data_IF_218489298009
#
_entry.id   IF_218489298009
#
_cell.length_a   1.000
_cell.length_b   1.000
_cell.length_c   1.000
_cell.angle_alpha   90.00
_cell.angle_beta   90.00
_cell.angle_gamma   90.00
#
_symmetry.space_group_name_H-M   'P 1'
#
loop_
_entity.id
_entity.type
_entity.pdbx_description
1 polymer ?
#
# COMPACT_ATOMS: atom_id res chain seq x y z
N UNK A 1 -2.38 -0.04 -1.51
CA UNK A 1 -3.01 -0.36 -3.02
C UNK A 1 -3.58 -1.50 -3.18
N UNK A 2 -2.41 -2.31 -3.79
CA UNK A 2 -3.10 -4.25 -3.77
C UNK A 2 -4.00 -4.44 -2.88
N UNK A 3 -3.96 -4.53 -1.61
CA UNK A 3 -4.74 -5.08 -0.44
C UNK A 3 -6.08 -4.63 -0.64
N UNK A 4 -6.32 -3.17 -0.84
CA UNK A 4 -7.47 -2.54 -1.00
C UNK A 4 -8.23 -2.84 -2.38
N UNK A 5 -7.67 -2.95 -2.87
CA UNK A 5 -8.09 -3.01 -4.88
C UNK A 5 -8.06 -4.69 -5.16
N UNK A 6 -7.36 -5.37 -4.54
CA UNK A 6 -7.57 -7.09 -4.71
C UNK A 6 -7.16 -7.18 -6.20
N UNK A 7 -5.95 -6.40 -6.26
CA UNK A 7 -5.38 -6.17 -8.07
C UNK A 7 -4.12 -6.42 -7.74
N UNK A 8 -3.71 -7.34 -8.30
CA UNK A 8 -2.21 -7.84 -8.58
C UNK A 8 -1.21 -6.74 -8.94
N UNK A 9 0.07 -6.63 -8.40
CA UNK A 9 1.18 -5.59 -8.92
C UNK A 9 1.87 -6.31 -9.66
N UNK A 10 2.67 -5.77 -10.40
CA UNK A 10 4.00 -6.30 -10.90
C UNK A 10 4.69 -4.88 -11.14
N UNK A 11 6.26 -4.93 -9.97
CA UNK A 11 6.72 -3.83 -9.71
C UNK A 11 8.64 -3.87 -10.46
N UNK A 12 9.41 -3.48 -11.15
CA UNK A 12 10.47 -3.48 -11.38
C UNK A 12 11.12 -2.04 -10.45
N UNK A 13 12.14 -2.51 -10.14
CA UNK A 13 13.20 -2.20 -9.04
C UNK A 13 14.51 -1.39 -9.94
N UNK A 14 14.43 -2.11 -11.20
CA UNK A 14 15.95 -1.95 -12.00
C UNK A 14 16.64 -0.32 -11.43
N UNK A 15 15.07 0.50 -11.75
CA UNK A 15 15.29 2.58 -11.69
C UNK A 15 16.06 2.66 -10.02
N UNK A 16 15.56 2.11 -9.14
CA UNK A 16 16.07 2.07 -7.62
C UNK A 16 17.29 1.30 -7.41
N UNK A 17 17.51 0.77 -8.10
CA UNK A 17 19.09 -0.15 -7.43
C UNK A 17 20.15 0.36 -8.62
N UNK A 18 20.03 1.63 -9.45
CA UNK A 18 21.03 1.83 -10.47
C UNK A 18 21.65 3.01 -10.41
N UNK A 19 20.66 3.92 -9.05
CA UNK A 19 21.02 5.51 -8.85
C UNK A 19 21.49 5.55 -7.33
N UNK A 20 22.67 6.11 -7.76
CA UNK A 20 23.99 6.23 -6.91
C UNK A 20 25.03 5.17 -6.69
N UNK A 21 25.95 5.01 -6.24
CA UNK A 21 26.95 4.29 -6.35
C UNK A 21 26.79 2.71 -7.24
N UNK A 22 26.72 3.54 -8.54
CA UNK A 22 26.85 2.16 -9.53
C UNK A 22 28.03 1.60 -9.53
N UNK A 23 28.20 0.52 -10.51
CA UNK A 23 29.25 -0.89 -10.65
C UNK A 23 30.29 0.16 -10.48
N UNK A 24 30.80 1.22 -10.43
CA UNK A 24 32.28 1.77 -10.26
C UNK A 24 32.21 2.51 -8.97
N UNK A 25 31.77 1.75 -8.22
CA UNK A 25 32.47 1.79 -6.39
C UNK A 25 33.30 1.38 -6.18
N UNK A 26 34.74 2.26 -6.20
CA UNK A 26 36.36 2.39 -6.09
C UNK A 26 36.43 1.32 -4.95
N UNK A 27 35.37 0.64 -4.26
CA UNK A 27 35.28 -0.59 -3.21
C UNK A 27 35.13 -1.35 -3.68
N UNK A 28 35.22 -1.93 -4.65
CA UNK A 28 35.52 -3.23 -5.29
C UNK A 28 37.07 -3.75 -5.37
N UNK A 29 37.32 -4.69 -4.62
CA UNK A 29 38.70 -5.25 -4.64
C UNK A 29 39.06 -5.20 -6.43
N UNK A 30 39.40 -4.95 -6.87
CA UNK A 30 39.84 -4.90 -8.45
C UNK A 30 40.55 -5.83 -8.30
N UNK A 31 41.61 -6.76 -7.50
CA UNK A 31 42.75 -7.68 -7.61
C UNK A 31 41.80 -9.28 -7.42
N UNK A 32 40.66 -9.58 -7.29
CA UNK A 32 40.17 -10.63 -8.01
C UNK A 32 38.99 -10.99 -8.72
N UNK A 33 39.60 -10.67 -10.06
CA UNK A 33 38.13 -10.79 -11.34
C UNK A 33 37.56 -12.52 -11.10
N UNK A 34 37.99 -13.16 -10.48
CA UNK A 34 37.17 -14.71 -9.96
C UNK A 34 36.24 -14.39 -9.35
N UNK A 35 35.63 -13.37 -8.21
CA UNK A 35 35.07 -13.20 -7.27
C UNK A 35 34.20 -11.95 -7.78
N UNK A 36 34.28 -11.31 -9.30
CA UNK A 36 33.72 -10.13 -9.53
C UNK A 36 32.43 -10.17 -9.50
N UNK A 37 31.93 -10.87 -10.14
CA UNK A 37 30.02 -11.01 -10.42
C UNK A 37 29.50 -11.82 -9.28
N UNK A 38 30.32 -12.25 -8.36
CA UNK A 38 29.51 -12.45 -6.95
C UNK A 38 29.54 -11.17 -6.28
N UNK A 39 30.69 -10.56 -5.82
CA UNK A 39 30.58 -9.04 -5.36
C UNK A 39 29.51 -8.33 -5.70
N UNK A 40 29.13 -8.13 -7.05
CA UNK A 40 28.47 -7.07 -8.14
C UNK A 40 26.82 -7.69 -7.46
N UNK A 41 26.71 -8.82 -7.55
CA UNK A 41 25.10 -9.10 -7.33
C UNK A 41 24.96 -9.52 -5.91
N UNK A 42 25.81 -9.69 -5.14
CA UNK A 42 25.63 -9.25 -3.54
C UNK A 42 25.34 -7.78 -3.09
N UNK A 43 26.27 -7.08 -4.05
CA UNK A 43 25.96 -5.68 -3.21
C UNK A 43 24.65 -5.34 -4.28
N UNK A 44 23.95 -5.79 -5.22
CA UNK A 44 22.74 -5.45 -6.02
C UNK A 44 21.48 -5.81 -5.47
N UNK A 45 21.91 -6.84 -4.62
CA UNK A 45 20.82 -7.81 -3.62
C UNK A 45 20.60 -6.75 -2.37
N UNK A 46 21.98 -6.17 -1.70
CA UNK A 46 21.96 -5.00 -0.67
C UNK A 46 21.10 -4.24 -0.85
N UNK A 47 21.33 -3.40 -2.08
CA UNK A 47 20.50 -2.39 -2.41
C UNK A 47 19.44 -2.31 -2.85
N UNK A 48 18.76 -3.62 -3.31
CA UNK A 48 17.25 -3.86 -3.34
C UNK A 48 16.59 -4.08 -1.91
N UNK A 49 17.15 -5.01 -1.89
CA UNK A 49 16.73 -4.81 0.32
C UNK A 49 16.47 -3.57 0.62
N UNK A 50 17.37 -2.35 0.75
CA UNK A 50 17.33 -1.16 1.19
C UNK A 50 16.49 -0.12 0.05
N UNK A 51 16.39 -0.54 -0.74
CA UNK A 51 15.00 0.53 -1.90
C UNK A 51 13.67 -0.04 -1.23
N UNK A 52 13.57 -1.58 -0.61
CA UNK A 52 12.41 -1.97 -0.51
C UNK A 52 12.06 -1.48 0.91
N UNK A 53 13.38 -1.35 1.65
CA UNK A 53 12.72 -1.40 3.14
C UNK A 53 13.21 -0.35 3.73
N UNK A 54 13.50 0.61 3.42
CA UNK A 54 14.39 2.17 3.93
C UNK A 54 13.47 3.05 4.88
N UNK A 55 12.35 3.10 4.18
CA UNK A 55 11.39 3.67 5.47
C UNK A 55 11.23 5.09 5.45
N UNK A 56 12.25 5.68 4.27
CA UNK A 56 12.38 7.09 3.57
C UNK A 56 11.20 7.45 3.18
N UNK A 57 10.98 8.72 3.87
CA UNK A 57 9.86 9.86 3.36
C UNK A 57 9.66 9.67 1.48
N UNK A 58 8.57 9.04 0.65
CA UNK A 58 8.23 8.83 -0.05
C UNK A 58 6.72 8.64 -0.12
N UNK A 59 5.80 8.86 -1.76
CA UNK A 59 5.09 8.72 -2.04
C UNK A 59 4.80 8.05 -2.77
N UNK A 60 3.79 6.66 -3.21
CA UNK A 60 3.68 6.09 -4.54
C UNK A 60 1.43 6.00 -4.48
N UNK A 61 2.36 6.51 -6.39
CA UNK A 61 0.91 6.89 -6.97
C UNK A 61 0.59 6.38 -7.73
N UNK A 62 -0.67 5.82 -8.18
CA UNK A 62 -1.40 5.19 -8.79
C UNK A 62 -1.74 6.31 -9.97
N UNK A 63 -1.74 6.66 -11.44
CA UNK A 63 -2.10 6.86 -12.15
C UNK A 63 -2.61 6.28 -12.90
N UNK A 64 -3.60 6.83 -14.14
CA UNK A 64 -3.70 6.29 -15.39
C UNK A 64 -2.79 5.97 -16.35
N UNK A 65 -2.87 5.13 -17.27
CA UNK A 65 -1.66 4.79 -18.17
C UNK A 65 -1.45 6.82 -19.83
N UNK A 66 -2.62 7.02 -19.65
CA UNK A 66 -2.60 7.92 -20.39
C UNK A 66 -2.14 9.47 -19.89
N UNK A 67 -2.46 9.38 -18.99
CA UNK A 67 -1.90 10.84 -17.86
C UNK A 67 0.06 10.35 -17.24
N UNK A 68 0.02 9.12 -17.33
CA UNK A 68 1.63 9.19 -17.01
C UNK A 68 2.69 10.11 -17.45
N UNK A 69 2.73 10.40 -18.62
CA UNK A 69 3.65 10.89 -18.91
C UNK A 69 3.25 12.70 -18.87
N UNK A 70 2.56 13.12 -18.62
CA UNK A 70 1.92 14.52 -18.20
C UNK A 70 2.09 14.75 -16.43
N UNK A 71 2.02 13.36 -15.60
CA UNK A 71 2.31 13.20 -14.14
C UNK A 71 3.77 13.23 -14.20
N UNK A 72 4.53 12.89 -14.57
CA UNK A 72 6.17 12.82 -14.94
C UNK A 72 6.34 14.16 -15.15
N UNK A 73 5.70 15.05 -16.49
CA UNK A 73 6.24 16.66 -16.77
C UNK A 73 6.25 17.30 -15.23
N UNK A 74 5.36 17.30 -14.98
CA UNK A 74 4.38 18.09 -13.55
C UNK A 74 5.60 18.04 -12.44
N UNK A 75 6.05 16.57 -12.33
CA UNK A 75 7.41 16.25 -11.16
C UNK A 75 8.36 16.98 -11.82
N UNK A 76 8.85 16.49 -12.83
CA UNK A 76 9.74 17.36 -13.51
C UNK A 76 10.16 19.08 -13.47
N UNK A 77 8.72 19.66 -13.27
CA UNK A 77 8.07 21.03 -13.50
C UNK A 77 9.16 21.88 -12.30
N UNK A 78 8.84 20.62 -11.09
CA UNK A 78 9.00 20.70 -9.63
C UNK A 78 10.01 20.63 -9.03
N UNK A 79 11.38 20.04 -9.71
CA UNK A 79 12.53 19.41 -10.16
C UNK A 79 12.39 18.31 -9.44
N UNK A 80 11.37 17.20 -9.37
CA UNK A 80 11.58 15.94 -9.16
C UNK A 80 12.18 15.05 -9.64
N UNK A 81 12.59 15.22 -10.71
CA UNK A 81 12.51 14.46 -11.99
C UNK A 81 13.97 12.95 -11.37
N UNK A 82 14.66 13.76 -10.51
CA UNK A 82 15.53 12.40 -9.90
C UNK A 82 15.03 11.52 -8.96
N UNK A 83 13.98 11.79 -8.38
CA UNK A 83 13.26 11.22 -7.28
C UNK A 83 11.97 10.48 -7.51
N UNK A 84 11.89 10.63 -8.99
CA UNK A 84 10.77 10.37 -9.32
C UNK A 84 10.65 9.72 -10.27
N UNK A 85 10.09 7.65 -10.26
CA UNK A 85 10.34 6.58 -10.98
C UNK A 85 9.16 6.07 -11.28
N UNK A 86 9.15 5.89 -12.24
CA UNK A 86 7.87 4.59 -12.41
C UNK A 86 8.13 3.47 -12.48
N UNK A 87 7.18 2.75 -11.52
CA UNK A 87 7.80 1.52 -10.60
C UNK A 87 7.56 0.22 -10.90
N UNK A 88 6.62 0.25 -11.49
CA UNK A 88 5.33 -1.01 -12.14
C UNK A 88 3.95 -0.72 -12.41
N UNK A 89 3.47 -1.49 -12.62
CA UNK A 89 1.89 -1.09 -13.09
C UNK A 89 0.81 -2.79 -12.59
N UNK A 90 -0.02 -1.95 -12.01
CA UNK A 90 -1.16 -2.93 -11.42
C UNK A 90 -1.83 -3.91 -12.82
N UNK A 91 -1.83 -5.15 -12.42
CA UNK A 91 -2.40 -6.11 -13.63
C UNK A 91 -3.52 -6.55 -12.80
N UNK A 92 -4.79 -6.86 -13.87
CA UNK A 92 -5.98 -7.34 -13.04
C UNK A 92 -6.08 -8.56 -12.64
N UNK A 93 -6.79 -9.38 -12.38
CA UNK A 93 -6.46 -10.70 -11.41
C UNK A 93 -6.46 -11.89 -12.32
N UNK A 94 -7.19 -11.46 -13.63
CA UNK A 94 -7.01 -12.19 -14.57
C UNK A 94 -6.04 -12.69 -15.59
N UNK A 95 -4.50 -11.99 -15.00
CA UNK A 95 -3.84 -11.74 -15.70
C UNK A 95 -3.11 -12.41 -14.80
N UNK A 96 -1.90 -13.79 -14.89
CA UNK A 96 -0.99 -14.40 -14.06
C UNK A 96 -1.19 -15.46 -14.02
N UNK A 97 0.14 -16.10 -13.72
CA UNK A 97 -0.10 -17.93 -13.10
C UNK A 97 -1.38 -18.11 -12.60
N UNK A 98 -1.60 -17.81 -11.57
CA UNK A 98 -2.67 -17.77 -10.60
C UNK A 98 -3.68 -17.02 -11.19
N UNK A 99 -4.32 -17.29 -12.07
CA UNK A 99 -5.87 -16.66 -12.44
C UNK A 99 -6.84 -16.69 -11.65
N UNK A 100 -7.25 -15.42 -11.36
CA UNK A 100 -8.34 -15.21 -10.57
C UNK A 100 -8.03 -14.60 -8.55
N UNK A 101 -6.86 -15.03 -8.32
CA UNK A 101 -5.51 -14.58 -7.22
C UNK A 101 -4.76 -13.15 -8.01
N UNK A 102 -5.22 -12.16 -6.69
CA UNK A 102 -4.50 -11.02 -7.32
C UNK A 102 -2.77 -11.18 -6.95
N UNK A 103 -1.38 -10.86 -7.33
CA UNK A 103 -0.24 -11.54 -7.06
C UNK A 103 0.70 -10.19 -7.11
N UNK A 104 1.70 -10.48 -6.19
CA UNK A 104 2.50 -9.30 -6.29
C UNK A 104 3.49 -9.71 -6.66
N UNK A 105 4.47 -9.16 -7.72
CA UNK A 105 5.60 -9.66 -8.45
C UNK A 105 6.92 -8.83 -8.46
N UNK A 106 8.07 -8.77 -8.70
CA UNK A 106 8.69 -7.92 -8.01
C UNK A 106 10.07 -8.38 -8.70
N UNK A 107 10.47 -7.64 -9.65
CA UNK A 107 11.36 -7.58 -10.99
C UNK A 107 12.96 -6.98 -10.66
N UNK A 108 13.74 -7.52 -11.10
CA UNK A 108 15.11 -6.98 -11.13
C UNK A 108 15.89 -7.60 -12.31
N UNK A 109 16.55 -6.84 -13.10
CA UNK A 109 17.27 -7.16 -14.09
C UNK A 109 16.46 -8.29 -15.00
N UNK A 110 15.74 -8.15 -15.45
CA UNK A 110 14.15 -9.08 -15.87
C UNK A 110 14.27 -10.30 -15.49
N UNK A 111 14.79 -10.38 -14.05
CA UNK A 111 14.56 -11.59 -13.45
C UNK A 111 13.31 -11.30 -12.64
N UNK A 112 12.37 -12.10 -12.35
CA UNK A 112 11.47 -12.55 -11.04
C UNK A 112 12.32 -12.75 -9.68
N UNK A 113 12.47 -11.50 -8.91
CA UNK A 113 12.67 -11.62 -7.45
C UNK A 113 11.93 -12.31 -6.81
N UNK A 114 11.01 -11.70 -6.44
CA UNK A 114 9.78 -12.37 -5.57
C UNK A 114 8.73 -12.36 -6.31
N UNK A 115 7.83 -13.18 -5.82
CA UNK A 115 6.53 -13.13 -5.66
C UNK A 115 5.75 -13.99 -4.38
N UNK A 116 4.60 -13.66 -4.74
CA UNK A 116 3.15 -14.16 -3.66
C UNK A 116 1.46 -13.81 -4.26
N UNK A 117 1.10 -14.69 -3.46
CA UNK A 117 -0.49 -13.98 -3.44
C UNK A 117 -0.49 -12.82 -2.87
N UNK A 118 -1.23 -11.92 -2.83
CA UNK A 118 -1.74 -10.69 -2.19
C UNK A 118 -2.72 -11.09 -0.88
N UNK A 119 -3.68 -12.67 -0.77
CA UNK A 119 -3.96 -13.09 0.44
C UNK A 119 -3.23 -13.20 1.28
N UNK A 120 -2.14 -14.03 0.85
CA UNK A 120 -1.19 -14.56 1.57
C UNK A 120 -0.79 -13.72 2.23
N UNK A 121 -0.07 -13.10 1.30
CA UNK A 121 0.62 -11.63 1.72
C UNK A 121 0.15 -11.04 3.40
N UNK A 122 -1.21 -10.35 2.73
CA UNK A 122 -2.45 -9.65 3.74
C UNK A 122 -2.37 -10.33 5.12
N UNK A 123 -2.58 -11.80 5.07
CA UNK A 123 -2.86 -12.63 6.50
C UNK A 123 -1.28 -12.36 6.55
N UNK A 124 -0.27 -12.32 6.42
CA UNK A 124 1.40 -12.58 7.00
C UNK A 124 1.02 -10.68 8.06
N UNK A 125 0.46 -9.72 6.79
CA UNK A 125 1.16 -8.89 7.61
C UNK A 125 -0.41 -8.06 8.53
N UNK A 126 -1.71 -8.97 8.66
CA UNK A 126 -2.51 -9.06 9.36
C UNK A 126 -2.35 -9.69 11.07
N UNK A 127 -1.58 -10.77 10.49
CA UNK A 127 -1.20 -11.22 12.05
C UNK A 127 -0.55 -11.44 13.22
N UNK A 128 -0.21 -9.73 13.18
CA UNK A 128 0.45 -9.19 14.98
C UNK A 128 -0.66 -8.81 15.17
N UNK A 129 -1.54 -8.07 14.44
CA UNK A 129 -2.68 -7.49 14.89
C UNK A 129 -3.73 -8.67 15.07
N UNK A 130 -3.82 -9.45 14.27
CA UNK A 130 -5.28 -10.78 14.65
C UNK A 130 -4.44 -11.31 15.64
N UNK A 131 -3.07 -11.34 16.48
CA UNK A 131 -2.83 -12.68 17.57
C UNK A 131 -2.94 -11.49 18.73
N UNK A 132 -2.78 -9.70 18.56
CA UNK A 132 -2.96 -8.96 19.73
C UNK A 132 -4.88 -8.97 19.57
N UNK A 133 -5.41 -9.03 18.84
CA UNK A 133 -7.29 -9.33 19.17
C UNK A 133 -7.50 -9.93 19.56
N UNK A 134 -6.81 -11.52 18.75
CA UNK A 134 -7.55 -13.07 19.92
C UNK A 134 -7.13 -12.88 20.98
N UNK A 135 -5.62 -12.35 21.85
CA UNK A 135 -5.66 -12.29 22.95
C UNK A 135 -6.89 -11.32 23.80
N UNK A 136 -7.44 -10.57 23.42
CA UNK A 136 -8.06 -9.12 24.04
C UNK A 136 -9.78 -9.40 23.97
N UNK A 137 -9.96 -9.62 22.63
CA UNK A 137 -11.39 -9.77 22.09
C UNK A 137 -12.12 -11.45 22.15
N UNK A 138 -12.52 -11.45 21.42
CA UNK A 138 -13.62 -12.68 21.16
C UNK A 138 -12.25 -13.23 20.31
N UNK A 139 -11.46 -14.74 20.81
CA UNK A 139 -10.99 -15.29 19.93
C UNK A 139 -11.93 -16.00 18.38
N UNK A 140 -12.71 -16.33 18.54
CA UNK A 140 -13.51 -16.95 17.64
C UNK A 140 -14.11 -15.89 16.63
N UNK A 141 -14.03 -14.69 16.90
CA UNK A 141 -14.11 -13.17 16.02
C UNK A 141 -12.95 -12.94 15.12
N UNK A 142 -11.70 -13.16 16.01
CA UNK A 142 -10.38 -12.54 15.90
C UNK A 142 -9.85 -13.51 14.63
N UNK A 143 -9.80 -15.33 14.84
CA UNK A 143 -9.95 -15.73 14.03
C UNK A 143 -10.49 -16.42 12.61
N UNK A 144 -11.88 -15.74 12.49
CA UNK A 144 -12.37 -15.75 11.26
C UNK A 144 -12.31 -14.49 10.71
N UNK A 145 -12.16 -13.10 11.29
CA UNK A 145 -11.43 -11.82 10.73
C UNK A 145 -10.11 -12.32 9.84
N UNK A 146 -9.49 -13.32 10.65
CA UNK A 146 -7.83 -13.07 10.08
C UNK A 146 -7.88 -14.28 9.21
N UNK A 147 -9.14 -15.20 9.06
CA UNK A 147 -9.33 -16.00 7.95
C UNK A 147 -9.74 -15.07 6.50
N UNK A 148 -10.25 -14.61 7.14
CA UNK A 148 -11.33 -13.82 6.04
C UNK A 148 -10.22 -13.35 5.10
N UNK A 149 -9.53 -12.84 5.77
CA UNK A 149 -8.15 -11.48 4.73
C UNK A 149 -7.52 -12.49 3.51
N UNK A 150 -7.36 -13.86 3.89
CA UNK A 150 -6.71 -14.40 3.16
C UNK A 150 -7.55 -15.46 1.91
N UNK A 151 -9.02 -14.87 1.94
CA UNK A 151 -9.92 -15.61 0.72
C UNK A 151 -10.43 -14.77 -0.15
N UNK A 152 -10.11 -14.96 -1.66
CA UNK A 152 -10.02 -14.18 -2.55
C UNK A 152 -11.41 -13.77 -2.59
N UNK A 153 -11.84 -14.83 -2.71
CA UNK A 153 -13.77 -14.63 -2.80
C UNK A 153 -14.59 -13.83 -1.29
N UNK A 154 -14.03 -12.94 -0.66
CA UNK A 154 -14.45 -12.41 0.70
C UNK A 154 -14.91 -11.48 -0.33
N UNK A 155 -16.36 -11.06 0.21
CA UNK A 155 -16.99 -9.76 -0.19
C UNK A 155 -16.81 -8.30 0.15
N UNK A 156 -16.04 -8.50 1.30
CA UNK A 156 -15.65 -7.96 2.31
C UNK A 156 -16.87 -7.11 3.08
N UNK A 157 -16.70 -5.68 3.63
CA UNK A 157 -17.79 -5.17 4.18
C UNK A 157 -18.86 -4.14 3.38
N UNK A 158 -20.21 -4.20 3.09
CA UNK A 158 -21.10 -3.86 2.18
C UNK A 158 -21.90 -2.79 3.03
N UNK A 159 -21.96 -1.34 2.53
CA UNK A 159 -22.82 -0.53 3.47
C UNK A 159 -23.92 -0.59 2.53
N UNK A 160 -25.39 -0.38 2.75
CA UNK A 160 -26.44 -0.36 2.16
C UNK A 160 -27.15 1.12 2.36
N UNK A 161 -26.93 1.92 1.79
CA UNK A 161 -27.83 3.16 2.72
C UNK A 161 -29.37 2.82 2.51
N UNK A 162 -30.70 3.30 3.13
CA UNK A 162 -31.79 3.42 2.89
C UNK A 162 -32.04 4.16 2.70
N UNK A 163 -31.55 5.43 3.23
CA UNK A 163 -31.69 6.69 2.69
C UNK A 163 -31.24 7.60 1.23
N UNK A 164 -31.58 8.20 0.36
CA UNK A 164 -31.45 8.56 -0.70
C UNK A 164 -29.50 8.95 -0.70
N UNK A 165 -28.78 9.19 -1.16
CA UNK A 165 -27.38 9.32 -1.00
C UNK A 165 -27.35 11.13 -0.67
N UNK A 166 -28.36 11.73 -1.66
CA UNK A 166 -28.58 13.03 -1.97
C UNK A 166 -29.93 13.50 -1.31
N UNK A 167 -30.32 12.70 0.06
CA UNK A 167 -31.35 13.55 0.64
C UNK A 167 -31.19 14.42 1.25
N UNK A 168 -31.17 15.68 1.49
CA UNK A 168 -30.79 16.63 2.57
C UNK A 168 -31.66 16.26 3.58
N UNK A 169 -31.73 15.71 4.90
CA UNK A 169 -32.42 15.38 5.99
C UNK A 169 -32.56 16.72 7.11
N UNK A 170 -31.48 17.72 6.89
CA UNK A 170 -31.38 18.07 7.29
C UNK A 170 -32.20 20.03 7.00
N UNK A 171 -32.39 19.89 5.70
CA UNK A 171 -33.46 21.14 5.18
C UNK A 171 -34.56 21.45 5.54
N UNK A 172 -35.25 20.59 6.06
CA UNK A 172 -36.53 21.13 6.79
C UNK A 172 -36.12 21.95 8.02
N UNK A 173 -34.53 21.82 8.64
CA UNK A 173 -34.99 22.28 10.11
C UNK A 173 -33.43 23.44 9.82
N UNK A 174 -33.25 23.96 8.58
CA UNK A 174 -32.21 24.90 8.76
C UNK A 174 -32.37 26.28 9.40
N UNK A 175 -34.08 26.53 9.22
CA UNK A 175 -34.52 27.93 9.86
C UNK A 175 -35.31 27.55 11.01
N UNK A 176 -35.04 26.31 11.85
CA UNK A 176 -36.36 26.50 13.21
C UNK A 176 -34.80 26.12 14.25
N UNK A 177 -35.42 26.63 15.32
CA UNK A 177 -34.83 26.84 16.57
C UNK A 177 -34.61 26.02 16.85
N UNK A 178 -33.12 25.86 17.36
CA UNK A 178 -31.65 24.73 17.68
C UNK A 178 -31.86 24.08 18.89
N UNK A 179 -32.10 22.95 19.10
CA UNK A 179 -32.37 22.60 20.12
C UNK A 179 -31.31 22.47 20.92
N UNK A 180 -31.55 22.52 22.45
CA UNK A 180 -30.17 22.31 23.16
C UNK A 180 -29.81 20.79 23.32
N UNK A 181 -27.85 20.65 23.15
CA UNK A 181 -27.62 19.37 23.29
C UNK A 181 -26.70 19.50 24.67
N UNK A 182 -26.40 18.41 25.17
CA UNK A 182 -25.67 18.39 26.54
C UNK A 182 -24.46 17.35 25.82
N UNK A 183 -23.16 17.80 25.48
CA UNK A 183 -22.06 16.82 25.35
C UNK A 183 -21.73 16.32 26.43
N UNK A 184 -21.95 14.92 26.29
CA UNK A 184 -21.11 14.44 27.75
C UNK A 184 -19.64 13.96 27.70
N UNK A 185 -18.87 14.09 28.28
CA UNK A 185 -17.53 13.87 28.14
C UNK A 185 -17.31 12.88 29.85
N UNK A 186 -16.83 11.88 29.84
CA UNK A 186 -15.96 11.22 30.44
C UNK A 186 -14.90 10.83 30.46
N UNK A 187 -14.29 10.39 31.58
CA UNK A 187 -12.73 10.17 31.43
C UNK A 187 -11.91 9.17 30.30
N UNK A 188 -11.07 9.54 29.39
CA UNK A 188 -10.63 8.96 27.82
C UNK A 188 -11.42 9.56 26.85
N UNK A 189 -12.84 10.61 26.80
CA UNK A 189 -13.55 10.91 26.00
C UNK A 189 -12.29 12.07 25.22
N UNK A 190 -12.25 11.61 23.45
CA UNK A 190 -11.26 12.79 22.59
C UNK A 190 -12.11 13.55 21.85
N UNK A 191 -13.48 13.06 21.29
CA UNK A 191 -13.97 14.08 20.16
C UNK A 191 -15.11 14.71 20.48
N UNK A 192 -15.01 15.48 21.64
CA UNK A 192 -16.25 16.12 22.16
C UNK A 192 -16.28 17.38 21.73
N UNK A 193 -14.96 17.86 21.48
CA UNK A 193 -15.10 19.12 21.12
C UNK A 193 -15.67 18.84 19.39
N UNK A 194 -15.30 17.82 18.37
CA UNK A 194 -15.63 17.32 17.06
C UNK A 194 -17.17 17.49 17.45
N UNK A 195 -17.97 16.98 18.38
CA UNK A 195 -19.00 16.70 18.34
C UNK A 195 -19.79 17.56 18.54
N UNK A 196 -19.60 18.72 19.55
CA UNK A 196 -19.55 20.27 19.57
C UNK A 196 -20.02 21.15 18.40
N UNK A 197 -18.66 20.88 17.41
CA UNK A 197 -19.13 21.65 16.47
C UNK A 197 -19.68 20.95 15.17
N UNK A 198 -20.22 19.69 15.55
CA UNK A 198 -21.56 18.93 14.26
C UNK A 198 -22.59 19.19 14.49
N UNK A 199 -22.84 19.94 15.62
CA UNK A 199 -24.12 20.26 16.15
C UNK A 199 -24.21 22.17 16.04
#
# INVERSE_FOLDING_TARGET
MAFAGHVGIALNVDLLVTEGDGISDSRADHGDSKNWSQQVNARRDELTLKALFNEELGVVIQVRTEVRDLSMQLLRQYGLSACSHVIGKTRPASSGINKGVGELSIWRDAKEIFSASLFDLHQVWDSVSWKICRERDNPQTADAEHAAAGLPADPGLHVYLTPGALDNVAAPYINKQRPRVAVLREQGVNSHVEMAYAF
#
